data_IF_873811329410
#
_entry.id   IF_873811329410
#
_cell.length_a   1.000
_cell.length_b   1.000
_cell.length_c   1.000
_cell.angle_alpha   90.00
_cell.angle_beta   90.00
_cell.angle_gamma   90.00
#
_symmetry.space_group_name_H-M   'P 1'
#
loop_
_entity.id
_entity.type
_entity.pdbx_description
1 polymer ?
#
# COMPACT_ATOMS: atom_id res chain seq x y z
N UNK A 1 -12.29 -4.25 -8.20
CA UNK A 1 -11.90 -2.68 -8.79
C UNK A 1 -11.67 -2.75 -10.12
N UNK A 2 -11.66 -2.01 -10.77
CA UNK A 2 -11.17 -1.46 -11.78
C UNK A 2 -10.96 -0.13 -12.07
N UNK A 3 -9.60 -0.25 -13.43
CA UNK A 3 -8.95 1.88 -13.71
C UNK A 3 -9.25 1.58 -15.35
N UNK A 4 -9.35 2.88 -15.55
CA UNK A 4 -8.96 2.91 -16.97
C UNK A 4 -8.19 3.33 -17.44
N UNK A 5 -7.73 3.44 -18.82
CA UNK A 5 -5.98 3.35 -19.59
C UNK A 5 -5.86 4.61 -19.16
N UNK A 6 -7.11 5.67 -19.22
CA UNK A 6 -6.35 7.38 -19.46
C UNK A 6 -5.82 7.29 -17.85
N UNK A 7 -6.32 6.90 -16.75
CA UNK A 7 -5.34 6.96 -15.75
C UNK A 7 -4.53 6.58 -15.58
N UNK A 8 -4.28 5.05 -15.86
CA UNK A 8 -2.53 4.82 -15.91
C UNK A 8 -1.79 5.43 -16.60
N UNK A 9 -2.59 6.11 -18.30
CA UNK A 9 -1.73 6.97 -19.14
C UNK A 9 -0.99 8.25 -17.97
N UNK A 10 -1.54 8.94 -17.44
CA UNK A 10 -1.72 10.02 -16.60
C UNK A 10 -0.28 9.65 -16.06
N UNK A 11 -0.40 8.43 -14.66
CA UNK A 11 -0.31 8.37 -13.12
C UNK A 11 0.97 7.62 -14.08
N UNK A 12 1.81 6.76 -14.67
CA UNK A 12 2.65 6.44 -15.12
C UNK A 12 3.39 7.69 -16.50
N UNK A 13 2.94 8.13 -16.74
CA UNK A 13 3.29 9.43 -17.69
C UNK A 13 3.76 8.92 -18.86
N UNK A 14 3.05 7.70 -19.75
CA UNK A 14 3.00 7.02 -21.22
C UNK A 14 2.68 8.16 -22.38
N UNK A 15 3.22 8.07 -23.05
CA UNK A 15 2.73 8.28 -24.62
C UNK A 15 1.75 7.28 -25.44
N UNK A 16 0.79 8.15 -25.47
CA UNK A 16 -0.10 7.37 -26.39
C UNK A 16 -0.06 7.66 -28.03
N UNK A 17 0.31 6.40 -28.33
CA UNK A 17 1.18 6.55 -30.13
C UNK A 17 -0.11 5.95 -30.94
N UNK A 18 -1.45 4.76 -30.35
CA UNK A 18 -2.07 4.42 -31.20
C UNK A 18 -3.69 4.73 -30.50
N UNK A 19 -4.82 3.84 -31.05
CA UNK A 19 -5.96 3.58 -30.66
C UNK A 19 -6.50 5.05 -29.58
N UNK A 20 -7.04 5.82 -29.77
CA UNK A 20 -7.23 7.12 -29.31
C UNK A 20 -8.34 6.98 -28.35
N UNK A 21 -9.60 6.18 -29.41
CA UNK A 21 -10.68 5.73 -29.01
C UNK A 21 -11.14 4.34 -27.62
N UNK A 22 -10.13 3.81 -27.55
CA UNK A 22 -9.75 2.87 -26.60
C UNK A 22 -9.69 3.46 -25.01
N UNK A 23 -9.04 4.87 -24.96
CA UNK A 23 -8.88 5.45 -23.52
C UNK A 23 -9.75 4.77 -22.28
N UNK A 24 -10.86 4.97 -22.35
CA UNK A 24 -11.64 3.97 -21.44
C UNK A 24 -12.04 3.02 -21.40
N UNK A 25 -10.83 2.09 -21.85
CA UNK A 25 -10.95 0.86 -21.22
C UNK A 25 -10.36 0.48 -19.94
N UNK A 26 -11.15 -0.83 -19.92
CA UNK A 26 -11.16 -1.05 -18.61
C UNK A 26 -10.02 -1.77 -17.97
N UNK A 27 -9.24 -1.40 -17.24
CA UNK A 27 -8.62 -2.71 -16.36
C UNK A 27 -9.08 -3.64 -14.81
N UNK A 28 -8.58 -4.97 -15.27
CA UNK A 28 -9.28 -5.30 -14.16
C UNK A 28 -8.01 -6.37 -13.14
N UNK A 29 -7.31 -6.65 -13.75
CA UNK A 29 -6.56 -7.48 -13.51
C UNK A 29 -4.84 -6.88 -13.18
N UNK A 30 -4.21 -7.23 -12.02
CA UNK A 30 -2.88 -7.01 -11.64
C UNK A 30 -1.91 -7.00 -12.32
N UNK A 31 -1.91 -8.50 -13.18
CA UNK A 31 -0.84 -9.37 -13.42
C UNK A 31 -0.87 -8.39 -14.89
N UNK A 32 0.35 -8.47 -15.37
CA UNK A 32 1.14 -7.88 -17.05
C UNK A 32 1.05 -9.21 -17.49
N UNK A 33 1.07 -8.76 -19.05
CA UNK A 33 1.34 -10.39 -19.43
C UNK A 33 2.43 -9.71 -20.96
N UNK A 34 3.29 -10.84 -21.18
CA UNK A 34 4.56 -10.31 -22.15
C UNK A 34 4.45 -11.01 -23.48
N UNK A 35 4.05 -10.65 -24.31
CA UNK A 35 3.45 -11.73 -25.76
C UNK A 35 4.64 -12.31 -25.82
N UNK A 36 5.82 -13.30 -25.43
CA UNK A 36 7.06 -13.71 -25.90
C UNK A 36 6.42 -15.05 -27.15
N UNK A 37 5.56 -16.32 -26.43
CA UNK A 37 5.24 -17.26 -26.76
C UNK A 37 4.15 -17.16 -28.15
N UNK A 38 3.01 -15.92 -28.06
CA UNK A 38 1.74 -15.69 -28.35
C UNK A 38 2.52 -15.38 -29.90
N UNK A 39 3.49 -14.20 -29.75
CA UNK A 39 4.70 -14.06 -30.95
C UNK A 39 5.25 -14.81 -32.04
N UNK A 40 5.22 -15.98 -31.35
CA UNK A 40 5.54 -17.31 -31.65
C UNK A 40 4.60 -18.33 -32.03
N UNK A 41 3.24 -18.22 -32.04
CA UNK A 41 2.15 -18.60 -32.49
C UNK A 41 1.59 -19.42 -31.73
N UNK A 42 1.73 -19.46 -30.48
CA UNK A 42 1.40 -20.61 -29.34
C UNK A 42 0.62 -20.19 -28.24
N UNK A 43 -0.51 -19.77 -28.16
CA UNK A 43 -1.88 -19.11 -27.15
C UNK A 43 -2.48 -20.03 -26.49
N UNK A 44 -2.23 -20.79 -26.27
CA UNK A 44 -2.82 -22.24 -24.58
C UNK A 44 -2.38 -20.63 -24.08
N UNK A 45 -3.08 -20.92 -22.76
CA UNK A 45 -2.92 -20.00 -21.73
C UNK A 45 -2.87 -18.33 -22.19
N UNK A 46 -3.11 -17.70 -23.13
CA UNK A 46 -3.77 -16.40 -23.24
C UNK A 46 -4.62 -15.51 -22.47
N UNK A 47 -4.08 -14.46 -21.34
CA UNK A 47 -4.88 -13.66 -20.93
C UNK A 47 -5.32 -12.56 -21.53
N UNK A 48 -6.65 -12.09 -22.22
CA UNK A 48 -6.60 -11.29 -23.04
C UNK A 48 -6.87 -10.03 -21.83
N UNK A 49 -7.68 -10.04 -21.03
CA UNK A 49 -7.82 -9.07 -19.71
C UNK A 49 -6.70 -8.16 -18.89
N UNK A 50 -5.39 -8.57 -19.38
CA UNK A 50 -3.86 -8.06 -18.87
C UNK A 50 -3.86 -6.92 -19.56
N UNK A 51 -2.96 -6.35 -19.32
CA UNK A 51 -1.81 -5.56 -19.82
C UNK A 51 -0.93 -5.70 -20.69
N UNK A 52 -0.50 -5.72 -21.74
CA UNK A 52 0.78 -6.17 -22.68
C UNK A 52 1.73 -5.12 -22.31
N UNK A 53 2.78 -6.05 -21.87
CA UNK A 53 4.34 -5.18 -21.89
C UNK A 53 5.27 -5.78 -23.13
N UNK A 54 5.43 -5.41 -23.80
CA UNK A 54 6.18 -5.39 -25.01
C UNK A 54 7.93 -4.75 -24.45
N UNK A 55 8.63 -5.75 -25.09
CA UNK A 55 10.01 -5.15 -24.32
C UNK A 55 10.80 -5.16 -25.70
N UNK A 56 12.58 -5.33 -25.32
CA UNK A 56 12.82 -5.64 -26.59
C UNK A 56 13.24 -6.58 -26.94
N UNK A 57 12.96 -7.84 -25.84
CA UNK A 57 13.03 -8.76 -26.56
C UNK A 57 11.91 -9.41 -26.95
N UNK A 58 11.12 -8.88 -27.31
CA UNK A 58 9.55 -9.91 -27.53
C UNK A 58 9.67 -8.60 -29.15
N UNK A 59 9.91 -7.58 -29.19
CA UNK A 59 10.24 -6.80 -30.46
C UNK A 59 11.17 -7.14 -31.15
N UNK A 60 12.18 -7.73 -30.80
CA UNK A 60 13.66 -8.53 -31.63
C UNK A 60 13.13 -9.68 -32.03
N UNK A 61 12.32 -10.16 -31.51
CA UNK A 61 11.86 -11.47 -31.73
C UNK A 61 10.85 -11.58 -33.06
N UNK A 62 9.86 -10.77 -33.26
CA UNK A 62 8.93 -10.24 -34.16
C UNK A 62 9.80 -9.52 -35.27
N UNK A 63 10.68 -8.88 -35.26
CA UNK A 63 11.17 -8.61 -36.22
C UNK A 63 12.43 -9.59 -36.93
N UNK A 64 12.49 -10.80 -36.68
CA UNK A 64 12.97 -11.83 -37.20
C UNK A 64 12.07 -12.94 -37.96
N UNK A 65 10.51 -12.41 -37.97
CA UNK A 65 9.69 -13.21 -39.01
C UNK A 65 9.60 -12.23 -40.27
N UNK A 66 8.73 -13.06 -41.06
CA UNK A 66 8.43 -12.25 -42.38
C UNK A 66 7.49 -11.23 -41.80
N UNK A 67 6.81 -9.98 -42.82
CA UNK A 67 6.17 -9.22 -41.97
C UNK A 67 4.77 -9.26 -42.04
N UNK A 68 4.53 -10.53 -43.10
CA UNK A 68 2.83 -10.96 -42.86
C UNK A 68 2.50 -12.05 -42.29
N UNK A 69 4.16 -12.59 -41.55
CA UNK A 69 3.56 -13.70 -40.30
C UNK A 69 3.36 -12.79 -39.33
N UNK A 70 4.33 -11.93 -38.97
CA UNK A 70 4.02 -10.91 -37.63
C UNK A 70 3.20 -9.92 -37.27
N UNK A 71 2.80 -9.36 -38.59
CA UNK A 71 0.90 -8.49 -38.39
C UNK A 71 -0.14 -9.85 -38.41
N UNK A 72 0.14 -11.06 -39.14
CA UNK A 72 -0.95 -11.87 -38.21
C UNK A 72 -1.07 -12.15 -36.92
N UNK A 73 0.24 -12.41 -36.14
CA UNK A 73 0.49 -12.83 -34.88
C UNK A 73 0.68 -11.62 -33.89
N UNK A 74 0.28 -9.93 -34.17
CA UNK A 74 0.30 -9.41 -33.61
C UNK A 74 -1.53 -8.78 -33.70
N UNK A 75 -1.68 -8.96 -34.97
CA UNK A 75 -3.81 -8.82 -34.91
C UNK A 75 -4.25 -10.03 -34.82
N UNK A 76 -4.17 -11.04 -34.13
CA UNK A 76 -4.78 -12.49 -33.50
C UNK A 76 -4.54 -11.76 -31.67
N UNK A 77 -3.75 -11.18 -31.11
CA UNK A 77 -3.28 -10.25 -29.74
C UNK A 77 -4.18 -9.06 -29.79
N UNK A 78 -4.28 -8.33 -30.84
CA UNK A 78 -5.40 -6.79 -31.32
C UNK A 78 -6.91 -7.57 -31.29
N UNK A 79 -7.20 -8.73 -32.00
CA UNK A 79 -8.57 -9.47 -31.58
C UNK A 79 -9.49 -9.72 -30.45
N UNK A 80 -8.11 -10.26 -29.81
CA UNK A 80 -8.94 -10.18 -28.25
C UNK A 80 -8.97 -9.39 -27.68
N UNK A 81 -9.06 -8.05 -27.83
CA UNK A 81 -8.74 -6.81 -27.02
C UNK A 81 -8.23 -6.53 -25.65
N UNK A 82 -7.30 -6.99 -25.64
CA UNK A 82 -6.13 -6.28 -24.70
C UNK A 82 -6.62 -5.43 -23.96
N UNK A 83 -6.62 -4.51 -22.44
CA UNK A 83 -6.94 -3.64 -22.53
C UNK A 83 -6.35 -1.86 -22.86
N UNK A 84 -4.76 -2.48 -22.97
CA UNK A 84 -3.77 -1.73 -23.49
C UNK A 84 -2.46 -2.37 -23.88
N UNK A 85 -1.74 -1.94 -24.05
CA UNK A 85 -0.12 -2.26 -25.34
C UNK A 85 0.55 -1.67 -24.75
N UNK A 86 1.65 -1.71 -23.77
CA UNK A 86 3.03 -0.79 -23.57
C UNK A 86 4.35 -1.48 -24.04
N UNK A 87 4.87 -0.27 -24.59
CA UNK A 87 5.85 -0.28 -25.50
C UNK A 87 7.19 -0.26 -24.45
N UNK A 88 8.40 -0.63 -24.10
CA UNK A 88 9.38 0.15 -23.50
C UNK A 88 10.51 1.08 -24.33
N UNK A 89 11.11 2.07 -23.41
CA UNK A 89 11.61 2.89 -24.35
C UNK A 89 12.43 2.43 -25.18
N UNK A 90 12.83 1.31 -25.69
CA UNK A 90 14.08 0.49 -26.71
C UNK A 90 12.77 0.18 -27.89
N UNK A 91 11.70 -0.15 -27.38
CA UNK A 91 10.75 -0.60 -28.67
C UNK A 91 10.64 0.55 -29.84
N UNK A 92 11.17 0.45 -31.08
CA UNK A 92 10.46 1.17 -32.25
C UNK A 92 8.83 0.61 -32.67
N UNK A 93 8.16 1.43 -32.48
CA UNK A 93 6.53 0.34 -32.29
C UNK A 93 6.51 0.39 -34.07
N UNK A 94 6.60 -0.51 -34.31
CA UNK A 94 6.31 -0.76 -36.14
C UNK A 94 4.47 -0.14 -36.43
N UNK A 95 4.67 0.17 -37.92
CA UNK A 95 3.37 0.92 -38.50
C UNK A 95 2.01 -0.44 -38.12
N UNK A 96 2.28 -1.20 -38.29
CA UNK A 96 1.35 -2.26 -38.35
C UNK A 96 0.61 -2.20 -36.86
N UNK A 97 1.42 -1.92 -35.73
CA UNK A 97 0.68 -1.74 -34.12
C UNK A 97 -0.27 -0.77 -34.55
N UNK A 98 0.32 0.58 -35.11
CA UNK A 98 -0.35 1.70 -35.03
C UNK A 98 -1.66 1.64 -35.87
N UNK A 99 -2.12 1.08 -36.88
CA UNK A 99 -2.87 0.57 -37.78
C UNK A 99 -3.84 -0.19 -36.96
N UNK A 100 -3.31 -1.35 -36.68
CA UNK A 100 -4.01 -2.49 -35.81
C UNK A 100 -4.77 -1.75 -34.34
N UNK A 101 -3.81 -0.84 -33.25
CA UNK A 101 -4.23 -0.38 -32.66
C UNK A 101 -5.49 0.91 -32.35
N UNK A 102 -5.54 1.14 -34.12
CA UNK A 102 -6.80 2.25 -34.09
C UNK A 102 -7.93 1.07 -35.07
N UNK A 103 -7.67 0.18 -35.68
CA UNK A 103 -8.39 -0.57 -35.67
C UNK A 103 -9.26 -1.36 -34.84
N UNK A 104 -8.96 -2.05 -34.00
CA UNK A 104 -9.03 -2.64 -32.46
C UNK A 104 -9.52 -1.79 -31.26
N UNK A 105 -9.26 -0.39 -31.29
CA UNK A 105 -9.62 0.41 -30.27
C UNK A 105 -8.56 0.19 -29.37
N UNK A 106 -6.98 -0.15 -29.54
CA UNK A 106 -6.81 -1.16 -28.52
C UNK A 106 -5.52 0.33 -28.52
N UNK A 107 -5.20 1.03 -27.06
CA UNK A 107 -4.07 1.87 -27.02
C UNK A 107 -2.80 1.16 -27.05
N UNK A 108 -2.16 1.75 -27.60
CA UNK A 108 -0.48 1.45 -27.82
C UNK A 108 -0.19 2.57 -27.15
N UNK A 109 0.96 2.09 -25.79
CA UNK A 109 1.66 3.29 -25.27
C UNK A 109 3.14 3.00 -25.65
N UNK A 110 3.58 4.30 -25.15
CA UNK A 110 5.19 4.35 -25.45
C UNK A 110 5.77 4.91 -23.65
N UNK A 111 6.68 4.18 -23.15
CA UNK A 111 7.17 4.40 -21.82
C UNK A 111 8.83 5.16 -22.60
N UNK A 112 8.85 5.84 -21.30
CA UNK A 112 10.47 6.57 -21.65
C UNK A 112 11.04 5.25 -20.45
N UNK A 113 10.77 4.78 -19.75
CA UNK A 113 10.96 3.71 -19.35
C UNK A 113 12.15 2.36 -19.95
N UNK A 114 12.99 1.51 -19.16
CA UNK A 114 13.65 0.50 -19.99
C UNK A 114 12.17 -0.78 -19.50
N UNK A 115 12.47 -1.84 -20.19
CA UNK A 115 11.50 -2.85 -19.63
C UNK A 115 11.12 -3.33 -18.37
N UNK A 116 12.55 -3.85 -17.48
CA UNK A 116 12.76 -3.97 -16.13
C UNK A 116 11.96 -2.84 -15.25
N UNK A 117 12.11 -1.25 -15.66
CA UNK A 117 11.77 -0.34 -14.63
C UNK A 117 10.64 -0.67 -15.25
N UNK A 118 9.57 -0.35 -15.86
CA UNK A 118 8.83 -0.12 -16.52
C UNK A 118 7.39 -1.31 -15.91
N UNK A 119 7.98 -2.45 -16.21
CA UNK A 119 7.07 -3.42 -15.43
C UNK A 119 7.09 -3.24 -13.86
N UNK A 120 8.62 -3.25 -13.50
CA UNK A 120 7.95 -3.70 -11.46
C UNK A 120 7.40 -2.16 -11.41
N UNK A 121 7.43 -1.08 -12.46
CA UNK A 121 6.50 0.17 -12.20
C UNK A 121 4.97 -0.07 -12.43
N UNK A 122 4.65 -0.55 -13.29
CA UNK A 122 3.41 -1.29 -13.62
C UNK A 122 2.99 -2.25 -12.68
N UNK A 123 3.46 -3.10 -12.36
CA UNK A 123 3.31 -4.14 -11.11
C UNK A 123 2.37 -3.89 -9.71
N UNK A 124 3.63 -2.24 -9.53
CA UNK A 124 3.27 -2.14 -8.15
C UNK A 124 1.96 -0.89 -7.96
N UNK A 125 1.61 -0.51 -9.35
CA UNK A 125 0.93 0.37 -9.37
C UNK A 125 -0.55 -0.20 -9.26
N UNK A 126 -0.41 -1.32 -10.78
CA UNK A 126 -1.79 -2.05 -10.52
C UNK A 126 -2.69 -2.74 -8.76
N UNK A 127 -1.03 -3.27 -8.66
CA UNK A 127 -1.24 -4.28 -7.24
C UNK A 127 -2.02 -3.13 -5.90
N UNK A 128 -1.52 -1.91 -5.92
CA UNK A 128 -1.89 -1.03 -5.11
C UNK A 128 -3.07 -0.09 -5.53
N UNK A 129 -3.28 -0.38 -7.02
CA UNK A 129 -4.86 0.37 -7.32
C UNK A 129 -5.86 -0.83 -7.64
N UNK A 130 -5.77 -2.02 -7.48
CA UNK A 130 -6.51 -3.27 -7.70
C UNK A 130 -6.91 -3.76 -6.73
N UNK A 131 -5.64 -3.76 -5.93
CA UNK A 131 -5.31 -4.50 -4.35
C UNK A 131 -7.13 -4.38 -3.47
N UNK A 132 -7.37 -5.32 -3.11
CA UNK A 132 -8.99 -5.79 -2.39
C UNK A 132 -8.73 -5.17 -1.22
N UNK A 133 -10.07 -3.86 -0.69
CA UNK A 133 -10.14 -2.60 0.73
C UNK A 133 -10.71 -3.47 1.05
N UNK A 134 -10.02 -3.16 2.80
CA UNK A 134 -11.11 -3.11 3.72
C UNK A 134 -11.53 -2.36 4.27
N UNK A 135 -12.61 -1.60 5.10
CA UNK A 135 -12.52 -0.38 5.64
C UNK A 135 -12.75 -0.89 7.36
N UNK A 136 -11.83 -0.56 8.37
CA UNK A 136 -12.33 -0.71 9.43
C UNK A 136 -12.08 0.87 10.32
N UNK A 137 -12.42 0.52 11.45
CA UNK A 137 -12.98 1.76 12.82
C UNK A 137 -12.11 1.73 13.15
N UNK A 138 -11.03 3.15 13.68
CA UNK A 138 -9.99 3.63 14.19
C UNK A 138 -9.12 4.51 13.72
N UNK A 139 -8.22 4.78 13.99
CA UNK A 139 -7.51 6.33 14.02
C UNK A 139 -6.31 6.32 13.58
N UNK A 140 -5.85 5.79 12.32
CA UNK A 140 -3.93 6.04 11.69
C UNK A 140 -3.25 7.18 11.97
N UNK A 141 -2.13 6.68 12.67
CA UNK A 141 -1.33 7.78 12.56
C UNK A 141 0.25 7.28 12.41
N UNK A 142 1.08 8.06 11.94
CA UNK A 142 2.19 7.88 11.97
C UNK A 142 3.01 8.72 13.21
N UNK A 143 3.16 7.63 14.05
CA UNK A 143 4.17 8.33 15.91
C UNK A 143 5.51 7.57 14.98
N UNK A 144 6.65 8.90 15.07
CA UNK A 144 7.89 8.75 15.25
C UNK A 144 8.34 8.06 13.87
N UNK A 145 7.68 7.38 12.84
CA UNK A 145 7.72 6.86 11.49
C UNK A 145 6.88 5.61 11.56
N UNK A 146 7.22 5.42 12.97
CA UNK A 146 5.69 4.00 13.17
C UNK A 146 4.39 4.16 12.59
N UNK A 147 3.80 3.63 11.95
CA UNK A 147 2.56 3.16 10.99
C UNK A 147 1.57 2.85 12.70
N UNK A 148 0.48 3.41 13.44
CA UNK A 148 -0.01 2.58 14.51
C UNK A 148 -1.36 2.65 14.38
N UNK A 149 -2.27 1.76 14.35
CA UNK A 149 -3.66 1.65 14.13
C UNK A 149 -4.02 2.24 15.57
N UNK A 150 -4.86 2.86 15.68
CA UNK A 150 -5.39 3.03 17.44
C UNK A 150 -6.55 2.64 17.35
N UNK A 151 -7.32 1.65 17.80
CA UNK A 151 -8.84 0.52 17.88
C UNK A 151 -8.86 1.14 19.29
N UNK A 152 -10.27 0.63 19.15
CA UNK A 152 -10.90 0.56 20.77
C UNK A 152 -12.22 0.94 20.45
N UNK A 153 -13.74 0.79 21.93
CA UNK A 153 -14.61 1.73 21.74
C UNK A 153 -15.24 2.63 21.07
N UNK A 154 -16.06 3.21 20.68
CA UNK A 154 -16.84 4.49 20.63
C UNK A 154 -16.37 5.05 21.68
N UNK A 155 -16.03 6.26 22.08
CA UNK A 155 -15.83 7.32 22.80
C UNK A 155 -14.73 7.12 23.87
N UNK A 156 -13.59 6.32 23.59
CA UNK A 156 -12.70 5.85 24.44
C UNK A 156 -11.55 6.81 24.61
N UNK A 157 -11.73 7.71 23.54
CA UNK A 157 -10.83 8.76 23.44
C UNK A 157 -9.91 8.34 22.27
N UNK A 158 -10.32 7.73 21.12
CA UNK A 158 -8.94 7.65 20.28
C UNK A 158 -8.38 9.01 19.39
N UNK A 159 -9.50 9.60 19.11
CA UNK A 159 -9.87 11.08 18.34
C UNK A 159 -9.18 12.28 19.21
N UNK A 160 -9.36 12.57 20.46
CA UNK A 160 -8.43 13.31 21.44
C UNK A 160 -7.09 12.53 21.73
N UNK A 161 -6.99 11.63 21.53
CA UNK A 161 -5.54 10.83 21.33
C UNK A 161 -4.90 11.34 20.31
N UNK A 162 -4.97 11.45 19.26
CA UNK A 162 -4.74 11.33 18.17
C UNK A 162 -4.59 12.85 17.84
N UNK A 163 -5.42 13.66 18.38
CA UNK A 163 -5.37 15.35 18.63
C UNK A 163 -3.64 15.84 19.36
N UNK A 164 -3.69 15.20 20.21
CA UNK A 164 -2.59 15.57 21.23
C UNK A 164 -1.32 14.46 21.09
N UNK A 165 -1.23 13.64 19.79
CA UNK A 165 -0.23 13.54 19.20
C UNK A 165 0.09 13.72 17.97
N UNK A 166 -0.61 14.62 17.39
CA UNK A 166 -0.32 15.91 16.07
C UNK A 166 -0.03 16.75 16.54
N UNK A 167 -0.31 17.15 18.15
CA UNK A 167 0.56 18.26 19.08
C UNK A 167 1.66 18.53 18.98
N UNK A 168 2.04 17.15 19.72
CA UNK A 168 3.62 16.26 20.03
C UNK A 168 4.62 16.51 18.25
N UNK A 169 4.03 16.44 17.34
CA UNK A 169 4.77 16.94 15.95
C UNK A 169 4.25 15.48 15.08
N UNK A 170 3.38 14.61 15.41
CA UNK A 170 3.03 12.85 14.46
C UNK A 170 2.22 13.37 13.95
N UNK A 171 1.70 12.69 12.66
CA UNK A 171 1.02 13.04 11.50
C UNK A 171 -0.24 11.67 11.59
N UNK A 172 -1.19 12.70 11.36
CA UNK A 172 -2.78 11.51 11.12
C UNK A 172 -2.42 11.54 9.73
N UNK A 173 -3.00 10.19 9.16
CA UNK A 173 -3.57 9.59 7.95
C UNK A 173 -5.26 9.67 7.92
N UNK A 174 -5.65 9.28 9.09
CA UNK A 174 -7.17 8.95 9.23
C UNK A 174 -7.27 8.52 10.45
N UNK A 175 -9.18 9.23 10.28
CA UNK A 175 -9.87 9.27 12.01
C UNK A 175 -11.11 8.78 11.46
N UNK A 176 -11.32 7.96 12.60
CA UNK A 176 -13.17 7.24 12.75
C UNK A 176 -13.06 5.93 11.66
N UNK A 177 -12.58 6.27 10.71
CA UNK A 177 -12.50 5.18 8.82
C UNK A 177 -10.95 5.00 8.19
N UNK A 178 -10.75 3.69 8.40
CA UNK A 178 -9.43 3.73 8.00
C UNK A 178 -9.86 2.47 6.44
N UNK A 179 -8.85 2.55 5.22
CA UNK A 179 -9.11 1.93 4.29
C UNK A 179 -8.23 1.22 4.35
N UNK A 180 -7.48 0.31 4.12
CA UNK A 180 -6.50 -0.83 4.31
C UNK A 180 -6.88 -1.77 3.36
N UNK A 181 -5.65 -2.06 2.88
CA UNK A 181 -5.37 -3.09 1.81
C UNK A 181 -3.76 -3.63 1.66
N UNK A 182 -3.65 -4.74 1.17
CA UNK A 182 -2.44 -5.51 1.29
C UNK A 182 -1.57 -5.19 -0.34
N UNK A 183 -0.93 -4.34 -0.27
CA UNK A 183 0.30 -4.18 -1.44
C UNK A 183 0.72 -5.27 -1.88
N UNK A 184 1.41 -5.71 -0.90
CA UNK A 184 1.94 -7.19 -1.42
C UNK A 184 1.61 -8.13 -0.32
N UNK A 185 2.59 -9.63 0.20
CA UNK A 185 2.15 -10.30 1.11
C UNK A 185 3.04 -9.71 2.16
N UNK A 186 2.79 -9.12 3.52
CA UNK A 186 3.25 -8.69 4.59
C UNK A 186 2.96 -7.56 4.80
N UNK A 187 2.82 -6.88 3.53
CA UNK A 187 2.94 -5.07 3.49
C UNK A 187 1.13 -4.12 3.89
N UNK A 188 1.11 -4.29 4.77
CA UNK A 188 -0.49 -3.45 5.35
C UNK A 188 -0.18 -1.59 4.82
N UNK A 189 -0.99 -1.59 4.16
CA UNK A 189 -1.12 -0.03 3.43
C UNK A 189 -2.47 0.49 4.31
N UNK A 190 -2.56 1.86 5.11
CA UNK A 190 -3.80 2.29 5.51
C UNK A 190 -3.82 3.48 5.01
N UNK A 191 -5.13 4.09 4.56
CA UNK A 191 -5.71 5.30 4.09
C UNK A 191 -6.35 5.78 4.62
N UNK A 192 -6.20 7.13 4.37
CA UNK A 192 -8.29 8.29 4.45
C UNK A 192 -9.06 7.67 3.45
N UNK A 193 -10.42 7.80 3.07
CA UNK A 193 -11.46 7.57 2.63
C UNK A 193 -11.40 9.41 2.24
N UNK A 194 -11.36 9.78 0.67
CA UNK A 194 -11.53 10.85 0.54
C UNK A 194 -11.99 12.14 1.31
N UNK A 195 -13.09 11.50 1.71
CA UNK A 195 -14.22 12.67 2.42
C UNK A 195 -13.62 13.44 3.20
N UNK A 196 -12.81 12.22 4.10
CA UNK A 196 -12.37 12.10 5.64
C UNK A 196 -10.52 12.60 5.72
N UNK A 197 -10.27 12.71 4.53
CA UNK A 197 -8.73 13.40 4.74
C UNK A 197 -8.45 14.52 5.17
N UNK A 198 -7.49 14.59 6.02
CA UNK A 198 -7.10 15.99 6.55
C UNK A 198 -7.71 16.10 8.33
N UNK A 199 -9.56 15.82 8.06
CA UNK A 199 -10.43 16.28 8.98
C UNK A 199 -10.41 15.29 10.30
N UNK A 200 -10.95 15.59 11.50
CA UNK A 200 -10.81 14.63 12.81
C UNK A 200 -12.00 15.52 13.62
N UNK A 201 -12.73 14.42 13.51
CA UNK A 201 -13.96 14.57 14.38
C UNK A 201 -13.79 15.05 16.34
N UNK A 202 -13.51 16.07 16.96
CA UNK A 202 -13.51 16.36 18.31
C UNK A 202 -15.38 16.84 19.17
N UNK A 203 -15.14 15.99 20.06
CA UNK A 203 -16.62 16.13 20.86
C UNK A 203 -16.96 17.20 21.31
N UNK A 204 -17.59 18.12 21.05
CA UNK A 204 -17.71 19.92 21.91
C UNK A 204 -16.94 20.58 21.03
N UNK A 205 -16.42 20.29 20.26
CA UNK A 205 -15.66 21.12 19.20
C UNK A 205 -16.45 21.32 17.78
N UNK A 206 -16.57 19.90 17.28
CA UNK A 206 -17.08 19.47 15.97
C UNK A 206 -15.49 18.86 15.00
N UNK A 207 -16.04 19.11 13.74
CA UNK A 207 -14.97 18.63 12.70
C UNK A 207 -13.71 19.26 12.55
N UNK A 208 -12.53 19.03 12.54
CA UNK A 208 -11.43 20.15 12.53
C UNK A 208 -10.51 19.64 11.34
N UNK A 209 -10.15 21.03 10.45
CA UNK A 209 -9.35 20.72 9.45
C UNK A 209 -7.87 20.60 10.42
N UNK A 210 -6.89 19.46 10.32
CA UNK A 210 -5.61 19.34 10.78
C UNK A 210 -4.42 19.89 10.36
N UNK A 211 -4.54 20.58 8.60
CA UNK A 211 -3.96 20.88 7.86
C UNK A 211 -3.85 22.41 8.45
N UNK A 212 -4.96 22.74 8.61
CA UNK A 212 -5.18 24.15 9.00
C UNK A 212 -4.85 24.57 9.97
N UNK A 213 -4.86 23.79 11.17
CA UNK A 213 -4.72 24.39 12.47
C UNK A 213 -3.15 23.94 12.66
N UNK A 214 -2.28 23.11 12.55
CA UNK A 214 -0.93 22.74 12.73
C UNK A 214 -0.04 22.60 11.35
N UNK A 215 -0.65 22.76 10.04
CA UNK A 215 0.48 23.14 9.21
C UNK A 215 0.21 21.59 8.18
N UNK A 216 1.12 21.90 7.25
CA UNK A 216 1.31 20.40 6.33
C UNK A 216 1.55 19.09 6.88
N UNK A 217 2.55 19.25 8.25
CA UNK A 217 3.12 18.11 8.67
C UNK A 217 2.57 17.82 9.71
N UNK A 218 1.44 17.90 9.74
CA UNK A 218 0.49 16.92 10.29
C UNK A 218 -0.61 16.27 9.86
N UNK A 219 -0.18 16.11 8.72
CA UNK A 219 -0.80 15.31 7.41
C UNK A 219 -0.11 14.27 6.59
N UNK A 220 -0.27 12.91 6.50
CA UNK A 220 0.23 12.06 5.30
C UNK A 220 -0.99 11.20 4.74
N UNK A 221 -0.82 11.39 3.24
CA UNK A 221 -2.32 10.13 2.64
C UNK A 221 -2.34 8.75 3.00
N UNK A 222 -0.71 8.51 2.93
CA UNK A 222 -0.73 6.92 3.45
C UNK A 222 0.59 6.37 4.41
N UNK A 223 0.14 5.43 5.07
CA UNK A 223 1.45 4.42 5.90
C UNK A 223 0.87 3.47 5.90
N UNK A 224 2.10 2.78 5.98
CA UNK A 224 2.46 0.67 6.53
C UNK A 224 2.15 1.05 7.61
N UNK A 225 1.19 -0.17 7.89
CA UNK A 225 0.57 -0.57 9.26
C UNK A 225 1.51 -1.49 9.77
N UNK A 226 2.24 -1.01 11.16
CA UNK A 226 3.13 -2.11 11.39
C UNK A 226 2.73 -2.65 12.87
N UNK A 227 1.60 -1.65 14.03
CA UNK A 227 1.54 -1.55 15.30
C UNK A 227 0.18 -1.58 15.18
N UNK A 228 -0.44 -2.17 15.78
CA UNK A 228 -2.16 -1.84 16.29
C UNK A 228 -2.19 -1.75 17.77
N UNK A 229 -2.75 -0.57 18.21
CA UNK A 229 -3.10 -0.21 19.57
C UNK A 229 -4.07 -0.45 19.54
N UNK A 230 -4.83 -1.34 20.84
CA UNK A 230 -6.27 -0.91 21.38
C UNK A 230 -6.23 -0.79 22.48
N UNK A 231 -7.15 0.32 22.55
CA UNK A 231 -7.74 1.23 23.83
C UNK A 231 -8.61 0.72 24.45
N UNK A 232 -8.46 -0.19 25.58
CA UNK A 232 -9.69 -0.59 26.33
C UNK A 232 -10.22 0.33 27.77
N UNK A 233 -11.09 -0.39 28.82
CA UNK A 233 -11.66 0.49 29.39
C UNK A 233 -10.87 -0.32 30.29
N UNK A 234 -10.28 0.50 31.58
CA UNK A 234 -9.22 -0.21 32.36
C UNK A 234 -10.58 -1.37 33.60
N UNK A 235 -10.24 -2.54 33.64
CA UNK A 235 -10.72 -3.34 34.42
C UNK A 235 -10.47 -4.13 35.23
N UNK A 236 -11.08 -4.25 36.51
CA UNK A 236 -10.05 -4.54 37.57
C UNK A 236 -9.90 -6.13 37.62
N UNK A 237 -9.17 -6.92 37.92
CA UNK A 237 -8.45 -8.35 37.77
C UNK A 237 -8.23 -8.80 36.33
N UNK A 238 -8.65 -7.64 35.36
CA UNK A 238 -8.10 -8.00 34.18
C UNK A 238 -6.22 -8.36 33.87
N UNK A 239 -6.21 -9.47 33.89
CA UNK A 239 -4.21 -9.28 33.16
C UNK A 239 -4.16 -8.58 32.20
N UNK A 240 -2.90 -7.66 32.81
CA UNK A 240 -2.18 -6.73 31.43
C UNK A 240 -1.21 -7.06 31.86
N UNK A 241 0.04 -7.52 30.49
CA UNK A 241 1.40 -7.69 30.76
C UNK A 241 2.07 -6.34 30.98
N UNK A 242 3.15 -6.61 32.44
CA UNK A 242 3.86 -5.61 33.23
C UNK A 242 4.81 -5.01 32.68
N UNK A 243 5.58 -6.70 31.58
CA UNK A 243 6.64 -6.81 31.47
C UNK A 243 6.82 -6.41 29.84
N UNK A 244 5.87 -6.79 29.04
CA UNK A 244 6.04 -6.49 27.60
C UNK A 244 6.81 -7.75 26.89
N UNK A 245 6.86 -9.04 27.45
CA UNK A 245 7.03 -10.18 27.19
C UNK A 245 6.25 -10.28 26.18
N UNK A 246 4.91 -10.80 25.83
CA UNK A 246 4.28 -11.67 25.12
C UNK A 246 3.91 -10.34 23.92
N UNK A 247 4.43 -11.07 23.04
CA UNK A 247 4.14 -10.23 21.63
C UNK A 247 2.60 -11.00 21.08
N UNK A 248 1.48 -10.10 21.63
CA UNK A 248 0.50 -10.16 20.36
C UNK A 248 0.19 -9.60 19.10
N UNK A 249 -0.26 -10.50 18.36
CA UNK A 249 -0.40 -10.05 16.85
C UNK A 249 -1.87 -9.95 16.10
N UNK A 250 -2.18 -9.34 15.71
CA UNK A 250 -3.63 -9.61 14.73
C UNK A 250 -3.35 -9.71 13.33
N UNK A 251 -4.07 -10.11 12.52
CA UNK A 251 -4.19 -10.10 11.13
C UNK A 251 -5.28 -9.52 10.40
N UNK A 252 -4.59 -9.18 9.32
CA UNK A 252 -5.10 -8.65 8.54
C UNK A 252 -4.90 -8.88 6.91
N UNK A 253 -6.08 -9.47 5.95
CA UNK A 253 -5.40 -10.10 5.13
C UNK A 253 -4.99 -11.17 5.36
N UNK A 254 -3.25 -11.65 4.87
CA UNK A 254 -2.07 -12.05 4.55
C UNK A 254 -1.60 -11.75 6.03
N UNK A 255 -1.15 -10.19 6.00
CA UNK A 255 -0.50 -9.46 6.99
C UNK A 255 -0.91 -9.89 9.10
N UNK A 256 0.26 -10.41 9.67
CA UNK A 256 0.15 -10.40 11.05
C UNK A 256 1.14 -8.97 11.58
N UNK A 257 0.44 -7.89 12.06
CA UNK A 257 0.69 -6.83 13.06
C UNK A 257 0.70 -7.26 14.28
N UNK A 258 1.60 -6.26 15.12
CA UNK A 258 2.12 -6.61 16.51
C UNK A 258 0.64 -5.85 17.38
N UNK A 259 0.26 -5.81 18.22
CA UNK A 259 -0.90 -5.48 18.66
C UNK A 259 -0.57 -5.38 20.64
N UNK A 260 -0.59 -3.86 20.69
CA UNK A 260 -0.73 -3.98 21.70
C UNK A 260 -1.62 -3.29 22.88
N UNK A 261 -2.28 -3.75 24.02
CA UNK A 261 -3.85 -3.64 24.53
C UNK A 261 -2.98 -2.24 25.69
N UNK A 262 -3.65 -0.77 25.86
CA UNK A 262 -3.84 -0.12 26.90
C UNK A 262 -4.75 -0.09 27.65
N UNK A 263 -5.07 -0.11 28.51
CA UNK A 263 -6.33 0.42 29.60
C UNK A 263 -6.16 1.94 29.34
N UNK A 264 -7.15 2.26 29.73
CA UNK A 264 -7.62 3.98 29.73
C UNK A 264 -8.05 3.99 31.11
N UNK A 265 -7.95 4.79 31.71
CA UNK A 265 -7.82 5.47 33.40
C UNK A 265 -7.77 7.03 33.41
N UNK A 266 -8.47 6.96 33.92
CA UNK A 266 -8.95 9.09 34.38
C UNK A 266 -7.16 9.59 34.53
N UNK A 267 -7.13 10.38 34.24
CA UNK A 267 -6.08 11.37 34.56
C UNK A 267 -4.55 10.75 34.44
N UNK A 268 -4.92 9.62 33.23
CA UNK A 268 -3.39 9.07 32.68
C UNK A 268 -3.68 9.39 31.44
N UNK A 269 -2.32 9.78 30.79
CA UNK A 269 -1.85 10.38 29.23
C UNK A 269 -1.93 9.26 28.45
N UNK A 270 -3.46 9.41 27.94
CA UNK A 270 -3.28 7.87 26.53
C UNK A 270 -2.29 8.23 25.74
N UNK A 271 -2.20 9.26 25.22
CA UNK A 271 -1.43 10.02 23.90
C UNK A 271 0.57 9.41 24.32
N UNK A 272 0.90 9.48 25.34
CA UNK A 272 2.34 9.31 26.18
C UNK A 272 2.11 7.90 25.84
N UNK A 273 1.27 6.96 26.68
CA UNK A 273 1.25 5.47 26.37
C UNK A 273 1.75 4.74 24.89
N UNK A 274 0.28 5.45 23.98
CA UNK A 274 0.50 5.08 23.07
C UNK A 274 1.57 5.32 21.75
N UNK A 275 2.32 6.84 22.08
CA UNK A 275 3.67 7.25 21.87
C UNK A 275 5.01 5.86 22.15
N UNK A 276 4.91 6.05 24.10
CA UNK A 276 5.31 5.11 24.30
C UNK A 276 5.94 3.47 23.73
N UNK A 277 4.36 2.95 23.47
CA UNK A 277 4.38 1.62 22.39
C UNK A 277 5.35 1.87 21.38
N UNK A 278 4.45 2.51 20.58
CA UNK A 278 5.07 3.21 19.21
C UNK A 278 6.85 2.94 19.00
N UNK A 279 7.09 3.51 20.10
CA UNK A 279 8.75 4.00 19.84
C UNK A 279 9.44 2.78 20.67
N UNK A 280 8.36 1.64 21.47
CA UNK A 280 9.07 0.54 21.81
C UNK A 280 9.18 -0.62 21.10
N UNK A 281 8.04 -1.06 19.84
CA UNK A 281 7.80 -1.69 18.92
C UNK A 281 8.95 -1.65 17.76
N UNK A 282 9.15 -0.15 17.85
CA UNK A 282 10.44 0.68 17.01
C UNK A 282 11.93 -0.10 16.78
N UNK A 283 11.95 -0.39 18.10
CA UNK A 283 13.02 -0.65 19.02
C UNK A 283 13.17 -2.20 18.70
N UNK A 284 12.25 -2.94 18.80
CA UNK A 284 11.79 -4.41 18.70
C UNK A 284 12.35 -4.64 16.82
N UNK A 285 11.60 -3.42 15.90
CA UNK A 285 11.86 -3.50 14.88
C UNK A 285 13.57 -3.53 14.64
N UNK A 286 14.42 -3.03 15.30
CA UNK A 286 15.18 -3.04 15.14
C UNK A 286 16.36 -3.96 16.03
N UNK A 287 15.91 -4.56 16.64
CA UNK A 287 16.17 -6.01 17.64
C UNK A 287 16.69 -5.63 18.66
N UNK A 288 16.55 -4.37 19.54
CA UNK A 288 16.57 -4.43 20.57
C UNK A 288 15.24 -5.17 21.30
N UNK A 289 15.48 -5.61 22.08
CA UNK A 289 13.91 -5.60 23.66
C UNK A 289 14.90 -5.54 24.45
N UNK A 290 14.19 -4.08 25.01
CA UNK A 290 14.24 -4.17 26.50
C UNK A 290 14.26 -4.82 27.53
N UNK A 291 13.01 -5.28 27.59
CA UNK A 291 11.83 -6.16 28.76
C UNK A 291 12.78 -7.59 28.90
N UNK A 292 13.19 -7.92 27.46
CA UNK A 292 14.27 -9.27 27.86
C UNK A 292 15.83 -8.93 28.22
N UNK A 293 16.04 -7.87 27.96
CA UNK A 293 17.76 -7.09 28.40
C UNK A 293 17.13 -6.93 30.06
N UNK A 294 16.32 -6.66 30.01
CA UNK A 294 15.87 -6.22 31.81
C UNK A 294 16.22 -7.58 32.65
N UNK A 295 15.23 -8.40 32.11
CA UNK A 295 14.85 -9.84 32.17
C UNK A 295 16.51 -10.54 32.79
N UNK A 296 17.47 -10.44 31.45
CA UNK A 296 18.27 -11.03 31.39
C UNK A 296 19.31 -10.62 32.80
N UNK A 297 19.07 -9.16 32.72
CA UNK A 297 20.09 -8.24 34.03
C UNK A 297 19.04 -8.64 35.22
N UNK A 298 17.95 -8.75 35.27
CA UNK A 298 17.71 -9.08 37.20
C UNK A 298 17.61 -10.56 37.24
N UNK A 299 17.61 -11.51 36.12
CA UNK A 299 18.16 -12.83 36.27
C UNK A 299 19.61 -12.78 36.44
N UNK A 300 20.99 -12.12 36.15
CA UNK A 300 22.10 -12.14 36.39
C UNK A 300 22.51 -11.68 37.82
N UNK A 301 21.61 -10.95 38.29
CA UNK A 301 21.76 -10.39 39.60
C UNK A 301 21.36 -11.71 41.07
N UNK A 302 20.05 -11.62 40.02
CA UNK A 302 19.85 -13.03 41.08
C UNK A 302 20.37 -13.98 41.06
N UNK A 303 21.58 -14.87 40.36
CA UNK A 303 22.50 -15.60 40.23
C UNK A 303 23.83 -14.87 41.11
N UNK A 304 24.07 -13.80 41.15
CA UNK A 304 25.11 -13.32 41.87
C UNK A 304 26.07 -12.86 40.63
N UNK A 305 26.02 -12.75 39.66
CA UNK A 305 26.61 -12.67 38.50
C UNK A 305 26.16 -10.81 38.08
N UNK A 306 26.17 -10.36 38.54
CA UNK A 306 25.89 -8.66 38.28
C UNK A 306 26.75 -7.93 39.39
N UNK A 307 27.72 -7.25 38.51
CA UNK A 307 27.91 -6.01 39.31
C UNK A 307 26.74 -4.81 38.91
N UNK A 308 26.37 -4.50 40.41
CA UNK A 308 25.78 -3.01 40.74
C UNK A 308 26.37 -1.85 39.89
N UNK A 309 26.19 -1.12 38.92
CA UNK A 309 27.23 -0.18 38.30
C UNK A 309 25.67 0.97 37.45
#
# INVERSE_FOLDING_TARGET
MSIKVKKLVKDLNLELVAGQDGKDNTIADQNVERPGLEFAGFYDFFQAGRVFLIGSKEISFLNKLDLEVAKTRVKYIFRKQPPCIICSVNVQIPNYFVELGNEYKTPVLKSNLRTTAISSKLYNYLQATLAERQTIHGVLMDINGMGTLIMGKSGIGKSETALELIRRGHQLISDDRVDIYEEEPGSLIGTAPKILERYIEIRGIGIVDVVRLFGAGAFRESKKIKLVVELEKWEDGKYYDRLGLETQTTKYFNTEIPKVVIPVLAGRNTALLVESAALNEKLKYFGINSAREFTESVNALARGQGEDE
#
